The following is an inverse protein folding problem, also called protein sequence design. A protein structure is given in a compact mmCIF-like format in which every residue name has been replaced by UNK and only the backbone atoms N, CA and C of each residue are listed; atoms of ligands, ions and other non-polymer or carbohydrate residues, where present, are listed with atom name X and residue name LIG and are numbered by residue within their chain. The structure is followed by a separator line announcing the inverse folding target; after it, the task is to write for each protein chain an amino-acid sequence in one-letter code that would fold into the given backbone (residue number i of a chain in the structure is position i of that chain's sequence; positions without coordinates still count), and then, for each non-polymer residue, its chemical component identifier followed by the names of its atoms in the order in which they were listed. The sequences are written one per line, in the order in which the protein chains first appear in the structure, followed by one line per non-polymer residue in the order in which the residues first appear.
data_IF_742912027270
#
_entry.id   IF_742912027270
#
_cell.length_a   1.000
_cell.length_b   1.000
_cell.length_c   1.000
_cell.angle_alpha   90.00
_cell.angle_beta   90.00
_cell.angle_gamma   90.00
#
_symmetry.space_group_name_H-M   'P 1'
#
loop_
_entity.id
_entity.type
_entity.pdbx_description
1 polymer ?
#
# COMPACT_ATOMS: atom_id res chain seq x y z
N UNK A 1 -16.58 41.05 31.07
CA UNK A 1 -16.37 40.01 31.84
C UNK A 1 -16.18 38.39 30.50
N UNK A 2 -14.96 38.11 30.75
CA UNK A 2 -14.13 36.67 29.95
C UNK A 2 -15.03 36.57 28.54
N UNK A 3 -13.80 36.62 27.81
CA UNK A 3 -13.83 36.12 26.25
C UNK A 3 -13.51 34.80 26.48
N UNK A 4 -14.66 33.79 25.64
CA UNK A 4 -14.38 32.03 26.01
C UNK A 4 -13.40 31.88 24.90
N UNK A 5 -12.04 31.95 25.12
CA UNK A 5 -10.94 31.59 24.21
C UNK A 5 -11.59 29.95 24.60
N UNK A 6 -11.95 29.21 22.98
CA UNK A 6 -11.92 27.58 22.69
C UNK A 6 -10.28 27.33 22.60
N UNK A 7 -9.29 27.09 22.60
CA UNK A 7 -7.95 26.47 22.04
C UNK A 7 -8.17 24.73 21.76
N UNK A 8 -9.41 24.42 22.13
CA UNK A 8 -9.49 23.25 22.25
C UNK A 8 -10.25 22.79 20.75
N UNK A 9 -10.69 23.79 20.10
CA UNK A 9 -11.48 23.02 18.87
C UNK A 9 -10.32 23.28 17.38
N UNK A 10 -8.85 23.85 17.83
CA UNK A 10 -8.17 24.11 16.64
C UNK A 10 -7.39 22.66 16.88
N UNK A 11 -7.01 21.75 17.43
CA UNK A 11 -6.42 20.48 17.65
C UNK A 11 -6.96 19.28 17.19
N UNK A 12 -7.90 19.19 16.88
CA UNK A 12 -9.11 18.42 16.54
C UNK A 12 -8.99 18.22 15.09
N UNK A 13 -8.62 18.95 13.99
CA UNK A 13 -8.65 19.25 13.04
C UNK A 13 -7.58 18.76 12.20
N UNK A 14 -5.98 19.01 12.78
CA UNK A 14 -5.21 18.61 12.03
C UNK A 14 -4.36 17.63 12.07
N UNK A 15 -5.49 16.18 12.49
CA UNK A 15 -5.45 15.37 12.59
C UNK A 15 -6.09 14.40 11.44
N UNK A 16 -7.01 15.06 11.07
CA UNK A 16 -7.59 14.15 10.23
C UNK A 16 -7.10 13.98 8.46
N UNK A 17 -6.10 13.97 8.08
CA UNK A 17 -5.47 13.22 6.41
C UNK A 17 -4.50 12.31 6.55
N UNK A 18 -4.55 12.08 7.88
CA UNK A 18 -3.49 10.90 8.65
C UNK A 18 -4.10 9.33 7.87
N UNK A 19 -5.23 9.06 7.65
CA UNK A 19 -6.18 7.66 7.18
C UNK A 19 -6.59 7.60 6.07
N UNK A 20 -5.77 8.21 5.44
CA UNK A 20 -5.84 8.20 3.69
C UNK A 20 -4.73 6.80 3.77
N UNK A 21 -5.59 5.71 2.64
CA UNK A 21 -5.69 4.21 2.56
C UNK A 21 -3.69 4.97 1.61
N UNK A 22 -2.95 4.04 2.39
CA UNK A 22 -1.25 4.16 1.63
C UNK A 22 -0.68 3.03 1.04
N UNK A 23 -1.15 3.50 -0.30
CA UNK A 23 -0.28 2.83 -1.69
C UNK A 23 0.88 3.02 -1.54
N UNK A 24 2.02 2.07 -1.50
CA UNK A 24 3.61 2.32 -1.97
C UNK A 24 3.68 1.76 -2.95
N UNK A 25 4.89 1.98 -3.83
CA UNK A 25 5.37 1.88 -4.88
C UNK A 25 6.86 1.77 -4.61
N UNK A 26 7.79 0.64 -4.83
CA UNK A 26 9.51 0.67 -4.96
C UNK A 26 9.45 -0.05 -6.12
N UNK A 27 10.56 0.67 -6.80
CA UNK A 27 10.93 0.07 -8.31
C UNK A 27 12.82 -0.29 -8.67
N UNK A 28 13.29 -1.19 -8.78
CA UNK A 28 14.05 -1.10 -9.27
C UNK A 28 14.56 -1.94 -10.38
N UNK A 29 15.26 -1.48 -10.99
CA UNK A 29 15.72 -1.41 -12.90
C UNK A 29 17.32 -1.68 -13.09
N UNK A 30 17.50 -2.21 -11.86
CA UNK A 30 19.40 -2.83 -11.70
C UNK A 30 19.64 -4.25 -12.30
N UNK A 31 19.31 -4.30 -13.54
CA UNK A 31 19.43 -5.76 -14.04
C UNK A 31 20.82 -6.42 -14.79
N UNK A 32 21.76 -5.46 -14.71
CA UNK A 32 22.85 -5.52 -15.04
C UNK A 32 23.39 -5.93 -16.21
N UNK A 33 22.23 -5.75 -17.55
CA UNK A 33 21.96 -5.89 -18.87
C UNK A 33 21.21 -6.99 -18.78
N UNK A 34 20.35 -8.11 -18.31
CA UNK A 34 20.05 -8.77 -18.39
C UNK A 34 18.59 -8.13 -18.49
N UNK A 35 17.86 -8.83 -20.01
CA UNK A 35 16.55 -8.49 -20.78
C UNK A 35 15.83 -9.05 -20.17
N UNK A 36 14.25 -8.63 -19.65
CA UNK A 36 13.06 -9.46 -19.67
C UNK A 36 12.54 -10.48 -20.73
N UNK A 37 11.58 -11.52 -20.32
CA UNK A 37 11.47 -12.60 -21.33
C UNK A 37 11.55 -11.58 -22.75
N UNK A 38 10.87 -11.10 -23.06
CA UNK A 38 10.37 -10.97 -24.31
C UNK A 38 11.80 -10.25 -25.06
N UNK A 39 12.53 -9.84 -24.53
CA UNK A 39 14.54 -9.53 -24.99
C UNK A 39 14.34 -7.99 -25.24
N UNK A 40 12.82 -6.94 -23.87
CA UNK A 40 13.04 -5.67 -23.46
C UNK A 40 13.64 -5.56 -21.91
N UNK A 41 14.31 -4.43 -21.41
CA UNK A 41 14.31 -3.87 -20.67
C UNK A 41 13.32 -4.52 -19.86
N UNK A 42 13.05 -4.53 -18.45
CA UNK A 42 12.42 -5.02 -17.01
C UNK A 42 13.05 -4.16 -16.20
N UNK A 43 11.49 -4.01 -15.08
CA UNK A 43 12.04 -3.18 -14.00
C UNK A 43 10.99 -4.07 -13.00
N UNK A 44 11.66 -4.49 -11.24
CA UNK A 44 11.19 -4.89 -10.66
C UNK A 44 10.26 -3.96 -9.98
N UNK A 45 9.18 -4.34 -9.53
CA UNK A 45 7.85 -3.13 -8.74
C UNK A 45 7.87 -3.89 -7.76
N UNK A 46 7.40 -3.31 -6.52
CA UNK A 46 6.80 -4.29 -5.32
C UNK A 46 5.60 -2.67 -5.04
N UNK A 47 4.73 -3.73 -4.88
CA UNK A 47 3.42 -2.59 -4.43
C UNK A 47 2.97 -3.04 -3.28
N UNK A 48 2.94 -2.03 -2.33
CA UNK A 48 2.27 -2.38 -0.73
C UNK A 48 0.77 -1.82 -0.65
N UNK A 49 -0.31 -2.32 0.06
CA UNK A 49 -1.25 -1.60 0.44
C UNK A 49 -1.22 -1.62 2.06
N UNK A 50 -1.49 -0.87 2.79
CA UNK A 50 -1.88 -0.47 3.82
C UNK A 50 -3.42 -0.26 4.25
N UNK A 51 -4.27 -1.03 5.43
CA UNK A 51 -5.67 -1.19 5.51
C UNK A 51 -5.40 -1.05 6.98
N UNK A 52 -6.53 -0.72 7.74
CA UNK A 52 -6.64 -1.16 9.54
C UNK A 52 -7.53 -1.70 9.35
N UNK A 53 -7.84 -3.08 10.17
CA UNK A 53 -9.19 -3.93 10.03
C UNK A 53 -9.53 -4.42 11.49
N UNK A 54 -10.92 -4.25 11.64
CA UNK A 54 -11.37 -4.65 12.96
C UNK A 54 -11.65 -5.82 13.26
N UNK A 55 -11.36 -6.41 14.37
CA UNK A 55 -11.88 -7.98 14.55
C UNK A 55 -11.34 -9.07 13.56
N UNK A 56 -9.81 -8.79 13.11
CA UNK A 56 -9.49 -9.60 11.61
C UNK A 56 -10.54 -9.28 10.56
N UNK A 57 -11.26 -9.09 10.70
CA UNK A 57 -12.48 -9.48 9.49
C UNK A 57 -12.94 -8.28 8.59
N UNK A 58 -13.15 -6.98 9.32
CA UNK A 58 -13.87 -5.70 9.03
C UNK A 58 -12.55 -4.89 8.19
N UNK A 59 -12.61 -4.66 7.34
CA UNK A 59 -11.56 -3.38 7.05
C UNK A 59 -12.66 -2.12 7.13
N UNK A 60 -12.06 -1.70 8.57
CA UNK A 60 -11.99 -0.05 8.79
C UNK A 60 -12.14 1.19 7.99
N UNK A 61 -10.76 0.73 7.46
CA UNK A 61 -9.76 2.05 6.88
C UNK A 61 -8.89 1.43 5.54
N UNK A 62 -9.38 1.92 4.43
CA UNK A 62 -8.31 1.25 3.20
C UNK A 62 -8.32 -0.16 2.74
N UNK A 63 -8.21 -0.42 1.51
CA UNK A 63 -8.17 -1.67 1.08
C UNK A 63 -6.59 -2.16 0.76
N UNK A 64 -6.25 -3.27 1.39
CA UNK A 64 -5.22 -4.83 1.57
C UNK A 64 -5.66 -5.52 1.09
N UNK A 65 -7.09 -5.69 0.52
CA UNK A 65 -7.53 -6.89 -0.75
C UNK A 65 -6.40 -7.35 -1.53
N UNK A 66 -6.27 -8.02 -2.06
CA UNK A 66 -5.16 -8.66 -3.29
C UNK A 66 -5.49 -8.03 -4.24
N UNK A 67 -6.50 -7.89 -4.61
CA UNK A 67 -7.47 -7.47 -5.80
C UNK A 67 -7.32 -6.12 -6.27
N UNK A 68 -7.07 -5.20 -4.72
CA UNK A 68 -6.96 -4.05 -5.42
C UNK A 68 -5.59 -3.95 -4.97
N UNK A 69 -4.68 -4.40 -4.55
CA UNK A 69 -3.21 -4.15 -4.55
C UNK A 69 -2.61 -4.66 -6.06
N UNK A 70 -3.20 -5.78 -7.05
CA UNK A 70 -2.31 -6.26 -8.04
C UNK A 70 -3.51 -5.32 -8.69
N UNK A 71 -4.48 -4.84 -8.61
CA UNK A 71 -4.91 -3.51 -9.41
C UNK A 71 -3.90 -2.35 -9.37
N UNK A 72 -3.90 -1.93 -8.54
CA UNK A 72 -3.00 -0.68 -8.67
C UNK A 72 -1.16 -0.88 -8.53
N UNK A 73 -1.22 -1.98 -8.37
CA UNK A 73 0.47 -2.66 -9.31
C UNK A 73 0.40 -2.49 -10.77
N UNK A 74 -1.20 -2.63 -11.30
CA UNK A 74 -1.09 -2.94 -12.99
C UNK A 74 -1.11 -1.35 -13.42
N UNK A 75 -1.88 -0.33 -12.39
CA UNK A 75 -2.34 0.95 -13.08
C UNK A 75 -0.68 1.68 -13.26
N UNK A 76 -0.29 1.20 -11.99
CA UNK A 76 1.39 2.08 -12.20
C UNK A 76 2.63 1.61 -13.14
N UNK A 77 2.00 0.35 -13.50
CA UNK A 77 2.85 -0.72 -14.57
C UNK A 77 2.06 0.25 -15.94
N UNK A 78 1.35 0.14 -16.11
CA UNK A 78 0.51 0.89 -16.96
C UNK A 78 0.93 2.67 -17.31
N UNK A 79 1.15 3.16 -16.49
CA UNK A 79 1.78 4.60 -16.11
C UNK A 79 3.15 4.86 -16.55
N UNK A 80 3.85 3.85 -16.92
CA UNK A 80 5.42 3.67 -16.86
C UNK A 80 4.95 3.03 -18.58
N UNK A 81 3.74 2.57 -19.05
CA UNK A 81 4.31 2.39 -20.46
C UNK A 81 4.60 0.82 -20.72
N UNK A 82 4.23 -0.13 -19.36
CA UNK A 82 4.32 -1.34 -18.98
C UNK A 82 3.51 -1.82 -19.96
N UNK A 83 3.84 -3.16 -20.87
CA UNK A 83 3.21 -3.34 -21.87
C UNK A 83 2.99 -5.16 -21.48
N UNK A 84 3.92 -5.68 -20.75
CA UNK A 84 3.51 -7.06 -20.01
C UNK A 84 4.15 -7.09 -18.53
N UNK A 85 2.92 -7.59 -17.34
CA UNK A 85 4.05 -7.89 -16.34
C UNK A 85 3.65 -9.14 -16.11
N UNK A 86 4.34 -9.61 -14.64
CA UNK A 86 4.56 -10.90 -14.40
C UNK A 86 4.55 -10.79 -13.01
N UNK A 87 3.76 -10.72 -12.23
CA UNK A 87 3.39 -11.22 -10.42
C UNK A 87 4.59 -12.57 -10.49
N UNK A 88 5.33 -12.69 -9.67
CA UNK A 88 6.23 -13.24 -8.74
C UNK A 88 5.98 -13.92 -7.24
N UNK A 89 5.51 -12.56 -6.52
CA UNK A 89 4.94 -13.01 -5.35
C UNK A 89 3.51 -11.77 -4.81
N UNK A 90 3.04 -12.65 -4.42
CA UNK A 90 1.65 -11.62 -3.42
C UNK A 90 2.03 -12.17 -1.92
N UNK A 91 1.90 -11.24 -1.18
CA UNK A 91 2.07 -11.74 0.12
C UNK A 91 1.03 -10.32 1.02
N UNK A 92 0.56 -11.20 2.46
CA UNK A 92 -0.65 -10.34 2.81
C UNK A 92 0.07 -10.74 4.52
N UNK A 93 0.17 -9.88 5.41
CA UNK A 93 0.40 -9.62 6.51
C UNK A 93 -0.44 -8.81 7.88
N UNK A 94 -0.67 -9.57 8.68
CA UNK A 94 -1.26 -9.00 9.65
C UNK A 94 -0.55 -8.41 11.38
N UNK A 95 -0.35 -7.62 11.70
CA UNK A 95 0.28 -6.59 12.83
C UNK A 95 -0.73 -6.71 13.76
N UNK A 96 -1.20 -7.96 14.19
CA UNK A 96 -2.11 -8.42 15.33
C UNK A 96 -1.36 -8.45 16.65
N UNK A 97 -0.08 -8.31 16.69
CA UNK A 97 1.04 -8.51 17.96
C UNK A 97 1.54 -7.08 18.10
N UNK A 98 1.43 -5.68 17.81
CA UNK A 98 2.52 -4.29 18.04
C UNK A 98 1.80 -4.05 19.36
N UNK A 99 0.48 -4.17 19.26
CA UNK A 99 0.07 -3.19 20.76
C UNK A 99 -1.07 -3.88 21.38
N UNK A 100 -1.11 -5.15 22.00
CA UNK A 100 -1.97 -5.83 22.80
C UNK A 100 -2.09 -5.15 23.88
N UNK A 101 -3.74 -5.08 24.64
CA UNK A 101 -4.68 -5.78 23.86
C UNK A 101 -5.44 -5.10 22.93
N UNK A 102 -5.07 -4.10 22.31
CA UNK A 102 -5.35 -3.08 21.21
C UNK A 102 -5.59 -3.36 19.93
N UNK A 103 -4.57 -4.43 19.81
CA UNK A 103 -4.53 -4.89 18.38
C UNK A 103 -5.06 -5.94 18.15
N UNK A 104 -5.77 -6.85 19.35
CA UNK A 104 -6.80 -7.80 18.89
C UNK A 104 -7.85 -7.78 18.35
N UNK A 105 -8.31 -5.98 18.64
CA UNK A 105 -9.47 -5.69 18.13
C UNK A 105 -9.31 -4.31 16.68
N UNK A 106 -8.68 -3.84 16.89
CA UNK A 106 -7.98 -3.17 15.77
C UNK A 106 -6.50 -2.78 15.10
N UNK A 107 -5.91 -3.50 14.50
CA UNK A 107 -4.91 -3.84 14.01
C UNK A 107 -4.54 -3.40 12.23
N UNK A 108 -3.43 -3.05 11.95
CA UNK A 108 -3.10 -2.59 10.80
C UNK A 108 -2.63 -4.11 9.87
N UNK A 109 -2.83 -4.19 8.55
CA UNK A 109 -3.06 -5.40 7.57
C UNK A 109 -2.06 -4.63 6.60
N UNK A 110 -1.05 -5.38 5.94
CA UNK A 110 -0.57 -4.87 4.90
C UNK A 110 -0.46 -5.94 3.52
N UNK A 111 -1.29 -6.00 2.39
CA UNK A 111 -0.59 -6.41 1.45
C UNK A 111 0.15 -6.33 0.06
N UNK A 112 0.58 -7.13 -0.26
CA UNK A 112 2.03 -6.85 -1.07
C UNK A 112 2.33 -7.50 -2.09
N UNK A 113 2.62 -7.06 -3.42
CA UNK A 113 2.30 -7.42 -4.57
C UNK A 113 3.99 -7.00 -5.40
N UNK A 114 4.34 -8.32 -5.70
CA UNK A 114 5.60 -7.73 -6.23
C UNK A 114 6.36 -8.79 -7.81
N UNK A 115 6.74 -8.22 -8.84
CA UNK A 115 6.92 -8.45 -9.85
C UNK A 115 7.64 -7.75 -10.65
N UNK A 116 7.63 -8.38 -11.95
CA UNK A 116 8.30 -7.52 -12.97
C UNK A 116 7.55 -7.19 -14.06
N UNK A 117 7.90 -5.86 -15.04
CA UNK A 117 7.11 -5.08 -15.82
C UNK A 117 7.66 -4.88 -16.96
N UNK A 118 7.91 -5.18 -17.78
CA UNK A 118 8.66 -5.18 -19.51
C UNK A 118 8.26 -4.08 -19.76
N UNK A 119 8.98 -2.29 -20.08
CA UNK A 119 8.76 -1.54 -20.51
C UNK A 119 8.63 -1.59 -22.20
N UNK A 120 7.67 -1.42 -22.83
CA UNK A 120 7.69 -0.90 -24.54
C UNK A 120 8.89 0.33 -25.13
#
# INVERSE_FOLDING_TARGET
MKRLRHPLLGILAVAAPLFTSCVTHSVATEFHGVAGIRGVPVEYQTTTSWALHGLFIFPLLGDARKASVIDAFTEEAAAKGGARTRISQTSSFTYWFILPPLSFFIHPVTSTVEGDIEIQ
#
